data_IF_966936306105
#
_entry.id   IF_966936306105
#
_cell.length_a   1.000
_cell.length_b   1.000
_cell.length_c   1.000
_cell.angle_alpha   90.00
_cell.angle_beta   90.00
_cell.angle_gamma   90.00
#
_symmetry.space_group_name_H-M   'P 1'
#
loop_
_entity.id
_entity.type
_entity.pdbx_description
1 polymer ?
#
# COMPACT_ATOMS: atom_id res chain seq x y z
N UNK A 1 6.15 19.54 -24.07
CA UNK A 1 5.33 18.45 -23.29
C UNK A 1 6.15 17.38 -23.48
N UNK A 2 6.95 17.08 -22.23
CA UNK A 2 7.93 15.68 -22.31
C UNK A 2 6.85 14.25 -21.18
N UNK A 3 6.63 13.38 -22.19
CA UNK A 3 6.25 12.18 -21.92
C UNK A 3 7.08 11.24 -21.04
N UNK A 4 6.66 11.65 -19.93
CA UNK A 4 7.25 10.33 -18.70
C UNK A 4 5.99 9.72 -18.29
N UNK A 5 5.25 8.85 -18.60
CA UNK A 5 4.28 7.58 -18.49
C UNK A 5 4.51 7.12 -16.99
N UNK A 6 5.08 7.71 -15.75
CA UNK A 6 4.88 6.22 -14.68
C UNK A 6 3.53 6.60 -14.97
N UNK A 7 3.29 5.24 -14.61
CA UNK A 7 1.47 4.91 -14.21
C UNK A 7 1.66 4.97 -12.89
N UNK A 8 0.77 6.63 -12.69
CA UNK A 8 0.66 6.88 -11.23
C UNK A 8 -0.53 6.17 -10.72
N UNK A 9 -0.28 5.20 -9.60
CA UNK A 9 -1.06 4.48 -9.11
C UNK A 9 -1.85 5.54 -8.33
N UNK A 10 -2.97 4.92 -7.97
CA UNK A 10 -3.98 5.92 -7.14
C UNK A 10 -3.36 5.13 -5.62
N UNK A 11 -3.05 6.37 -5.09
CA UNK A 11 -2.65 5.86 -3.16
C UNK A 11 -3.81 5.57 -2.33
N UNK A 12 -4.74 5.70 -2.57
CA UNK A 12 -5.87 5.17 -1.98
C UNK A 12 -6.70 4.04 -1.81
N UNK A 13 -6.41 3.49 -3.26
CA UNK A 13 -6.60 2.32 -3.83
C UNK A 13 -6.00 1.38 -3.35
N UNK A 14 -4.55 2.01 -3.40
CA UNK A 14 -3.30 0.86 -3.15
C UNK A 14 -3.35 0.69 -1.48
N UNK A 15 -3.71 1.16 -0.52
CA UNK A 15 -3.73 1.59 0.72
C UNK A 15 -4.78 1.05 1.04
N UNK A 16 -5.95 0.90 0.58
CA UNK A 16 -7.26 -0.49 0.51
C UNK A 16 -7.07 -1.41 0.57
N UNK A 17 -6.28 -1.63 -0.67
CA UNK A 17 -5.56 -3.55 -1.31
C UNK A 17 -4.56 -3.95 0.19
N UNK A 18 -3.72 -2.98 0.59
CA UNK A 18 -2.98 -2.73 1.62
C UNK A 18 -3.61 -3.62 3.10
N UNK A 19 -4.55 -2.72 3.20
CA UNK A 19 -5.39 -2.84 4.71
C UNK A 19 -5.77 -4.12 4.52
N UNK A 20 -6.47 -4.68 3.14
CA UNK A 20 -7.63 -6.22 3.33
C UNK A 20 -5.96 -7.11 3.17
N UNK A 21 -5.02 -6.82 2.91
CA UNK A 21 -3.84 -8.02 2.75
C UNK A 21 -3.80 -7.71 4.36
N UNK A 22 -3.53 -7.00 4.91
CA UNK A 22 -3.17 -6.93 6.48
C UNK A 22 -4.38 -7.27 7.43
N UNK A 23 -5.55 -7.67 7.10
CA UNK A 23 -6.59 -8.13 7.68
C UNK A 23 -6.67 -9.76 7.72
N UNK A 24 -6.29 -10.15 6.21
CA UNK A 24 -6.48 -11.38 5.71
C UNK A 24 -4.95 -12.51 6.63
N UNK A 25 -3.98 -11.66 7.00
CA UNK A 25 -2.77 -12.23 6.87
C UNK A 25 -1.95 -11.75 8.13
N UNK A 26 -2.82 -10.73 8.62
CA UNK A 26 -2.06 -9.83 10.17
C UNK A 26 -0.89 -9.37 9.70
N UNK A 27 -0.29 -8.25 10.00
CA UNK A 27 1.01 -7.59 10.48
C UNK A 27 2.47 -8.48 10.15
N UNK A 28 2.30 -9.48 11.01
CA UNK A 28 3.75 -10.55 11.26
C UNK A 28 3.29 -11.53 9.80
N UNK A 29 2.60 -12.23 9.45
CA UNK A 29 2.44 -12.90 8.19
C UNK A 29 1.92 -12.25 7.10
N UNK A 30 2.52 -10.66 6.41
CA UNK A 30 2.40 -9.82 5.59
C UNK A 30 3.48 -9.61 4.99
N UNK A 31 4.17 -9.96 3.58
CA UNK A 31 5.27 -9.43 3.21
C UNK A 31 4.82 -8.52 2.62
N UNK A 32 6.61 -7.74 2.22
CA UNK A 32 6.13 -6.52 0.99
C UNK A 32 6.03 -6.96 0.11
N UNK A 33 6.19 -8.14 -0.14
CA UNK A 33 5.70 -8.95 -1.75
C UNK A 33 4.12 -8.97 -2.12
N UNK A 34 3.71 -9.60 -0.75
CA UNK A 34 2.25 -9.44 -0.89
C UNK A 34 1.56 -8.41 -0.53
N UNK A 35 2.31 -7.25 -0.41
CA UNK A 35 1.76 -5.83 -0.16
C UNK A 35 1.79 -5.44 -1.81
N UNK A 36 2.83 -5.63 -2.09
CA UNK A 36 3.29 -4.91 -3.76
C UNK A 36 2.69 -5.60 -4.86
N UNK A 37 2.49 -7.21 -4.60
CA UNK A 37 1.83 -7.68 -5.26
C UNK A 37 -0.04 -7.85 -5.63
N UNK A 38 -0.62 -7.24 -4.13
CA UNK A 38 -1.69 -6.72 -4.32
C UNK A 38 -2.58 -5.33 -4.44
N UNK A 39 -1.35 -4.36 -4.30
CA UNK A 39 -1.23 -2.87 -4.86
C UNK A 39 -1.32 -2.51 -5.84
N UNK A 40 -0.46 -3.82 -6.58
CA UNK A 40 -0.30 -3.24 -8.21
C UNK A 40 1.09 -2.43 -8.28
N UNK A 41 2.05 -2.68 -7.50
CA UNK A 41 3.06 -1.58 -7.53
C UNK A 41 4.26 -2.61 -7.20
N UNK A 42 5.48 -1.50 -7.25
CA UNK A 42 6.56 -2.20 -7.18
C UNK A 42 7.32 -1.68 -5.93
N UNK A 43 7.66 -2.34 -5.29
CA UNK A 43 8.63 -2.27 -4.13
C UNK A 43 9.39 -0.64 -4.04
N UNK A 44 10.22 -0.20 -4.91
CA UNK A 44 10.19 1.35 -5.17
C UNK A 44 9.26 2.49 -4.59
N UNK A 45 8.08 2.71 -5.34
CA UNK A 45 6.53 3.02 -5.29
C UNK A 45 6.17 2.95 -3.91
N UNK A 46 6.64 1.86 -3.18
CA UNK A 46 6.11 1.32 -2.28
C UNK A 46 6.43 1.85 -1.14
N UNK A 47 7.85 2.15 -0.84
CA UNK A 47 8.66 2.68 -0.26
C UNK A 47 8.47 4.73 -0.32
N UNK A 48 8.66 4.95 -1.51
CA UNK A 48 8.13 6.13 -1.79
C UNK A 48 7.00 6.98 -1.54
N UNK A 49 5.69 6.56 -1.59
CA UNK A 49 4.45 6.46 -1.31
C UNK A 49 3.91 6.28 0.45
N UNK A 50 4.42 5.52 1.02
CA UNK A 50 4.02 4.55 2.06
C UNK A 50 5.18 4.46 2.98
N UNK A 51 6.36 4.12 2.47
CA UNK A 51 7.62 4.09 3.46
C UNK A 51 7.83 3.17 4.00
N UNK A 52 7.82 2.47 5.22
CA UNK A 52 8.31 1.33 5.17
C UNK A 52 6.27 0.68 5.78
N UNK A 53 6.81 -0.75 6.14
CA UNK A 53 5.59 -1.81 5.88
C UNK A 53 4.68 -1.21 7.66
N UNK A 54 5.41 -0.53 8.46
CA UNK A 54 4.83 -0.43 9.74
C UNK A 54 3.98 0.87 9.53
N UNK A 55 4.98 1.63 9.05
CA UNK A 55 4.04 2.80 8.07
C UNK A 55 2.50 2.47 7.24
N UNK A 56 2.83 1.45 6.58
CA UNK A 56 1.84 1.56 5.39
C UNK A 56 0.88 0.76 6.29
N UNK A 57 0.90 0.17 7.46
CA UNK A 57 0.36 -0.68 8.58
C UNK A 57 -0.72 0.09 9.43
N UNK A 58 0.37 1.25 9.90
CA UNK A 58 -0.17 2.45 10.64
C UNK A 58 -1.51 3.71 9.51
N UNK A 59 -1.08 3.59 8.48
CA UNK A 59 -2.05 4.51 7.23
C UNK A 59 -3.45 3.73 6.89
N UNK A 60 -2.95 1.89 6.92
CA UNK A 60 -4.23 1.39 6.99
C UNK A 60 -5.50 1.39 7.80
N UNK A 61 -4.94 0.96 9.15
CA UNK A 61 -5.18 1.84 9.97
C UNK A 61 -6.48 2.81 10.02
N UNK A 62 -5.66 4.15 9.81
CA UNK A 62 -5.79 4.99 9.85
C UNK A 62 -7.35 4.90 8.72
N UNK A 63 -6.62 4.77 7.98
CA UNK A 63 -7.94 4.88 6.82
C UNK A 63 -9.15 3.76 7.06
N UNK A 64 -9.17 2.78 7.84
CA UNK A 64 -10.33 2.13 8.30
C UNK A 64 -11.30 2.59 9.31
N UNK A 65 -10.39 4.10 10.28
CA UNK A 65 -11.12 4.30 10.92
C UNK A 65 -11.53 5.47 10.77
N UNK A 66 -10.92 6.26 9.51
CA UNK A 66 -11.86 7.05 8.65
C UNK A 66 -13.18 7.10 7.68
N UNK A 67 -12.79 5.88 7.44
CA UNK A 67 -13.88 4.80 6.46
C UNK A 67 -15.45 4.45 7.57
N UNK A 68 -15.15 4.43 8.93
CA UNK A 68 -16.00 3.65 9.84
C UNK A 68 -16.36 4.99 11.29
#
# INVERSE_FOLDING_TARGET
MKAGRHRSFDKDTALEQAMHVFWANGYAGTSLSDLTEAMGINKPSLYSAFGNKEQLYKSALSKYVEIH
#
